data_IF_762248358610
#
_entry.id   IF_762248358610
#
_cell.length_a   1.000
_cell.length_b   1.000
_cell.length_c   1.000
_cell.angle_alpha   90.00
_cell.angle_beta   90.00
_cell.angle_gamma   90.00
#
_symmetry.space_group_name_H-M   'P 1'
#
loop_
_entity.id
_entity.type
_entity.pdbx_description
1 polymer ?
#
# COMPACT_ATOMS: atom_id res chain seq x y z
N UNK A 1 11.16 3.79 2.53
CA UNK A 1 9.90 4.96 2.42
C UNK A 1 9.83 5.00 3.83
N UNK A 2 10.61 4.79 4.82
CA UNK A 2 11.25 5.03 6.19
C UNK A 2 10.96 6.89 6.00
N UNK A 3 11.51 7.57 5.34
CA UNK A 3 11.65 9.08 4.77
C UNK A 3 10.38 9.91 4.61
N UNK A 4 9.29 9.00 4.55
CA UNK A 4 7.98 9.64 3.69
C UNK A 4 7.25 9.77 5.25
N UNK A 5 7.69 8.97 6.11
CA UNK A 5 6.79 9.11 7.33
C UNK A 5 5.98 8.36 7.64
N UNK A 6 5.80 7.52 6.51
CA UNK A 6 4.85 5.94 6.91
C UNK A 6 4.71 5.44 8.15
N UNK A 7 4.01 4.59 8.73
CA UNK A 7 4.38 3.56 9.63
C UNK A 7 3.69 1.99 9.35
N UNK A 8 4.84 1.00 9.70
CA UNK A 8 4.53 -0.14 8.79
C UNK A 8 3.74 -0.59 9.75
N UNK A 9 2.31 -1.20 9.34
CA UNK A 9 1.69 -2.50 9.93
C UNK A 9 1.62 -3.52 10.10
N UNK A 10 1.94 -3.99 9.14
CA UNK A 10 1.76 -5.10 8.72
C UNK A 10 3.08 -5.39 7.20
N UNK A 11 3.64 -7.23 7.64
CA UNK A 11 4.76 -7.30 6.84
C UNK A 11 5.98 -6.56 6.27
N UNK A 12 6.43 -6.47 7.68
CA UNK A 12 8.14 -5.78 7.95
C UNK A 12 8.81 -6.41 6.99
N UNK A 13 8.99 -7.82 7.41
CA UNK A 13 9.65 -8.38 6.80
C UNK A 13 10.08 -8.33 4.67
N UNK A 14 8.78 -7.98 4.50
CA UNK A 14 9.34 -7.66 3.25
C UNK A 14 9.22 -5.86 2.74
N UNK A 15 9.13 -5.35 3.70
CA UNK A 15 9.62 -4.05 2.70
C UNK A 15 11.19 -3.83 1.80
N UNK A 16 11.11 -5.09 1.78
CA UNK A 16 12.79 -4.46 0.58
C UNK A 16 12.35 -4.37 -0.68
N UNK A 17 10.90 -5.12 -0.82
CA UNK A 17 10.10 -4.90 -2.45
C UNK A 17 10.45 -3.90 -3.14
N UNK A 18 10.80 -3.96 -4.37
CA UNK A 18 11.10 -3.19 -5.23
C UNK A 18 10.11 -2.72 -5.56
N UNK A 19 9.57 -1.54 -6.01
CA UNK A 19 8.67 -0.42 -6.41
C UNK A 19 8.75 0.47 -7.69
N UNK A 20 7.16 -0.28 -8.47
CA UNK A 20 7.37 -0.08 -9.62
C UNK A 20 6.17 0.75 -10.10
N UNK A 21 5.71 1.91 -8.89
CA UNK A 21 4.91 3.08 -9.24
C UNK A 21 3.94 2.89 -8.37
N UNK A 22 2.82 3.60 -8.31
CA UNK A 22 1.50 3.58 -6.92
C UNK A 22 -0.25 3.52 -7.97
N UNK A 23 -0.92 3.15 -7.55
CA UNK A 23 -2.32 2.95 -8.09
C UNK A 23 -2.88 3.72 -6.89
N UNK A 24 -3.74 4.53 -7.06
CA UNK A 24 -4.41 5.30 -5.86
C UNK A 24 -6.36 5.07 -6.45
N UNK A 25 -6.57 4.10 -5.79
CA UNK A 25 -8.13 3.89 -5.94
C UNK A 25 -8.75 3.29 -4.52
N UNK A 26 -10.39 3.59 -4.06
CA UNK A 26 -10.87 2.75 -2.84
C UNK A 26 -11.51 1.99 -3.59
N UNK A 27 -11.88 1.91 -4.63
CA UNK A 27 -12.79 0.54 -5.42
C UNK A 27 -11.98 -1.10 -5.80
N UNK A 28 -12.06 -1.64 -5.37
CA UNK A 28 -11.45 -2.94 -5.01
C UNK A 28 -11.25 -3.78 -6.34
N UNK A 29 -12.84 -3.78 -7.48
CA UNK A 29 -12.75 -4.49 -8.77
C UNK A 29 -11.73 -3.24 -9.69
N UNK A 30 -11.85 -2.14 -9.29
CA UNK A 30 -10.72 -0.80 -10.14
C UNK A 30 -9.41 -1.18 -9.89
N UNK A 31 -8.81 -1.20 -8.85
CA UNK A 31 -7.30 -1.68 -8.24
C UNK A 31 -7.26 -3.49 -8.69
N UNK A 32 -8.07 -4.71 -8.93
CA UNK A 32 -8.17 -5.34 -9.02
C UNK A 32 -7.64 -5.74 -10.80
N UNK A 33 -8.18 -4.69 -11.55
CA UNK A 33 -8.33 -4.49 -12.77
C UNK A 33 -6.86 -3.77 -13.48
N UNK A 34 -6.70 -2.79 -12.62
CA UNK A 34 -5.65 -1.74 -13.37
C UNK A 34 -4.42 -1.59 -12.91
N UNK A 35 -4.21 -2.00 -11.38
CA UNK A 35 -3.22 -2.26 -10.46
C UNK A 35 -2.28 -3.05 -11.24
N UNK A 36 -1.14 -3.20 -10.95
CA UNK A 36 0.32 -3.92 -11.77
C UNK A 36 1.33 -4.32 -10.62
N UNK A 37 1.52 -6.02 -10.88
CA UNK A 37 2.17 -6.18 -9.93
C UNK A 37 3.91 -5.16 -9.52
N UNK A 38 4.43 -5.02 -8.46
CA UNK A 38 5.21 -4.46 -8.28
C UNK A 38 4.83 -2.76 -7.58
N UNK A 39 3.52 -2.37 -8.02
CA UNK A 39 2.85 -1.05 -7.83
C UNK A 39 2.71 -0.84 -6.27
N UNK A 40 2.75 0.17 -5.86
CA UNK A 40 2.27 0.30 -4.27
C UNK A 40 0.45 1.07 -4.29
N UNK A 41 -0.18 0.00 -3.70
CA UNK A 41 -1.52 0.55 -3.73
C UNK A 41 -1.96 1.48 -2.73
N UNK A 42 -2.50 3.18 -2.98
CA UNK A 42 -2.68 3.72 -1.96
C UNK A 42 -4.88 3.67 -2.47
N UNK A 43 -4.59 3.80 -1.05
CA UNK A 43 -6.24 3.47 -0.95
C UNK A 43 -6.78 3.88 0.70
N UNK A 44 -8.34 4.49 0.88
CA UNK A 44 -8.86 4.56 2.21
C UNK A 44 -9.57 3.25 2.47
N UNK A 45 -9.37 1.96 1.92
CA UNK A 45 -10.46 0.67 2.30
C UNK A 45 -9.20 0.65 2.89
N UNK A 46 -9.95 -0.54 4.34
CA UNK A 46 -9.53 -1.24 5.50
C UNK A 46 -10.34 -2.71 5.53
N UNK A 47 -10.72 -3.16 4.42
CA UNK A 47 -11.73 -4.01 4.76
C UNK A 47 -10.54 -5.30 4.45
N UNK A 48 -10.66 -6.32 4.64
CA UNK A 48 -9.35 -7.92 4.89
C UNK A 48 -9.30 -7.65 3.43
N UNK A 49 -10.60 -7.75 2.51
CA UNK A 49 -10.69 -8.12 0.86
C UNK A 49 -9.43 -7.27 0.38
N UNK A 50 -8.55 -5.73 0.64
CA UNK A 50 -7.18 -5.24 0.26
C UNK A 50 -6.40 -6.29 -0.07
N UNK A 51 -6.10 -7.47 1.25
CA UNK A 51 -5.17 -8.00 1.24
C UNK A 51 -5.13 -8.94 0.13
N UNK A 52 -6.53 -9.64 -0.16
CA UNK A 52 -6.24 -10.51 -1.19
C UNK A 52 -6.32 -9.88 -2.97
N UNK A 53 -6.54 -8.86 -2.70
CA UNK A 53 -6.10 -7.74 -4.16
C UNK A 53 -4.35 -7.80 -3.76
N UNK A 54 -4.00 -7.28 -2.88
CA UNK A 54 -2.90 -7.34 -3.33
C UNK A 54 -1.93 -8.41 -3.25
N UNK A 55 -2.43 -9.67 -2.81
CA UNK A 55 -1.22 -10.70 -2.77
C UNK A 55 -1.75 -11.65 -4.41
N UNK A 56 -2.91 -11.31 -5.32
CA UNK A 56 -3.01 -11.67 -6.10
C UNK A 56 -2.10 -10.91 -7.15
N UNK A 57 -2.21 -9.35 -6.96
CA UNK A 57 -1.90 -8.86 -8.01
C UNK A 57 -0.27 -8.40 -7.39
N UNK A 58 0.42 -9.13 -6.82
CA UNK A 58 1.39 -9.05 -6.51
C UNK A 58 2.21 -7.40 -5.94
N UNK A 59 1.33 -7.02 -5.40
CA UNK A 59 1.47 -5.81 -5.19
C UNK A 59 2.66 -5.39 -3.94
N UNK A 60 3.30 -4.27 -4.28
CA UNK A 60 4.78 -4.32 -2.84
C UNK A 60 3.89 -3.94 -1.82
N UNK A 61 3.24 -2.72 -1.61
CA UNK A 61 2.49 -2.78 -0.31
C UNK A 61 1.29 -2.11 -0.57
N UNK A 62 0.36 -1.91 0.80
CA UNK A 62 -1.25 -1.30 0.43
C UNK A 62 -0.13 -0.36 1.65
N UNK A 63 -0.94 1.48 0.90
CA UNK A 63 -0.68 2.60 1.89
C UNK A 63 -2.24 2.44 2.40
N UNK A 64 -2.36 2.42 3.02
CA UNK A 64 -4.05 3.08 4.11
C UNK A 64 -3.64 4.64 4.55
N UNK A 65 -4.72 5.37 3.75
CA UNK A 65 -4.38 6.85 3.76
C UNK A 65 -5.39 7.06 4.82
N UNK A 66 -5.33 8.48 5.67
CA UNK A 66 -5.91 9.22 6.58
C UNK A 66 -5.50 8.68 8.40
N UNK A 67 -4.85 7.69 8.14
CA UNK A 67 -4.40 6.98 9.56
C UNK A 67 -5.62 6.47 9.67
N UNK A 68 -6.32 5.97 8.76
CA UNK A 68 -7.22 4.96 9.49
C UNK A 68 -6.75 3.56 9.70
N UNK A 69 -7.68 3.13 11.30
CA UNK A 69 -7.55 1.93 11.78
C UNK A 69 -7.63 0.84 11.09
N UNK A 70 -6.54 0.15 10.87
CA UNK A 70 -7.04 -1.33 10.46
C UNK A 70 -7.04 -2.56 11.29
N UNK A 71 -8.04 -3.31 11.48
CA UNK A 71 -8.42 -4.55 12.51
C UNK A 71 -6.65 -5.67 12.86
N UNK A 72 -6.82 -6.00 14.07
CA UNK A 72 -5.55 -6.69 13.92
C UNK A 72 -5.85 -8.03 13.28
N UNK A 73 -7.09 -8.11 13.21
CA UNK A 73 -7.22 -9.92 11.86
C UNK A 73 -6.84 -9.77 10.43
N UNK A 74 -6.77 -8.30 10.04
CA UNK A 74 -6.47 -7.90 8.63
C UNK A 74 -4.92 -7.88 8.62
N UNK A 75 -4.18 -7.64 9.66
CA UNK A 75 -3.01 -7.44 9.53
C UNK A 75 -2.66 -8.72 9.91
N UNK A 76 -3.16 -9.31 10.84
CA UNK A 76 -2.52 -10.99 11.08
C UNK A 76 -2.64 -11.96 9.78
N UNK A 77 -3.88 -11.76 8.63
CA UNK A 77 -4.01 -12.08 7.42
C UNK A 77 -3.09 -11.79 6.45
N UNK A 78 -2.40 -10.14 6.72
CA UNK A 78 -1.55 -10.16 5.80
C UNK A 78 -0.18 -9.96 5.74
N UNK A 79 0.35 -10.67 7.45
CA UNK A 79 1.64 -11.42 7.43
C UNK A 79 1.94 -12.41 7.49
N UNK A 80 0.47 -13.02 7.13
CA UNK A 80 0.58 -14.59 6.58
C UNK A 80 0.87 -14.89 4.79
N UNK A 81 -0.10 -13.77 4.50
CA UNK A 81 0.06 -13.55 3.07
C UNK A 81 1.49 -12.96 2.39
N UNK A 82 2.16 -12.68 3.50
CA UNK A 82 3.47 -11.69 2.54
C UNK A 82 3.16 -9.90 1.69
N UNK A 83 1.69 -9.76 2.86
CA UNK A 83 1.51 -8.55 2.24
C UNK A 83 1.88 -7.51 3.25
N UNK A 84 2.61 -6.50 2.35
CA UNK A 84 2.98 -5.34 3.32
C UNK A 84 1.82 -4.31 3.16
N UNK A 85 1.77 -3.60 4.74
CA UNK A 85 0.27 -2.78 4.82
C UNK A 85 1.49 -1.55 5.70
N UNK A 86 1.24 -0.36 5.27
CA UNK A 86 1.72 0.92 5.47
C UNK A 86 0.49 2.03 5.58
N UNK A 87 0.80 2.52 6.88
CA UNK A 87 -0.07 3.90 7.06
C UNK A 87 0.17 5.33 7.18
N UNK A 88 0.07 6.25 6.58
CA UNK A 88 -0.39 7.23 6.19
C UNK A 88 -1.10 8.13 7.09
N UNK A 89 -0.42 9.18 7.35
CA UNK A 89 -1.02 10.09 8.35
C UNK A 89 -1.87 11.13 7.82
N UNK A 90 -1.87 11.16 6.60
CA UNK A 90 -1.85 11.89 5.49
C UNK A 90 -2.74 11.40 4.42
N UNK A 91 -3.80 12.47 3.97
CA UNK A 91 -4.98 12.17 3.22
C UNK A 91 -4.64 11.62 1.60
N UNK A 92 -5.28 11.13 0.54
CA UNK A 92 -4.69 10.53 -0.27
C UNK A 92 -4.15 11.33 -1.37
N UNK A 93 -4.53 12.56 -1.63
CA UNK A 93 -3.87 13.50 -2.40
C UNK A 93 -2.52 13.94 -2.24
N UNK A 94 -2.15 14.02 -0.91
CA UNK A 94 -1.21 14.38 -0.43
C UNK A 94 -0.10 13.43 -0.36
N UNK A 95 -0.63 12.03 0.52
CA UNK A 95 -0.12 11.00 0.27
C UNK A 95 0.71 10.41 -1.61
N UNK A 96 -0.39 10.63 -1.77
CA UNK A 96 0.02 10.40 -3.72
C UNK A 96 1.35 11.53 -3.94
N UNK A 97 0.58 12.76 -3.41
CA UNK A 97 2.08 13.78 -4.30
C UNK A 97 3.02 13.27 -4.08
N UNK A 98 3.22 12.97 -2.47
CA UNK A 98 4.53 12.75 -1.70
C UNK A 98 5.20 11.64 -2.58
N UNK A 99 4.32 10.32 -2.40
CA UNK A 99 5.04 9.09 -3.56
C UNK A 99 5.42 9.27 -5.05
N UNK A 100 4.65 10.43 -5.71
CA UNK A 100 4.80 10.82 -6.89
C UNK A 100 6.24 11.30 -7.12
N UNK A 101 6.70 11.96 -6.23
CA UNK A 101 7.82 13.01 -6.21
C UNK A 101 8.74 11.77 -6.07
N UNK A 102 8.93 11.13 -4.28
CA UNK A 102 9.94 10.22 -4.04
C UNK A 102 9.70 9.42 -5.32
N UNK A 103 9.28 8.92 -6.07
CA UNK A 103 9.66 7.72 -6.69
C UNK A 103 10.16 8.61 -8.25
N UNK A 104 9.97 9.14 -8.72
CA UNK A 104 10.73 9.88 -9.92
C UNK A 104 11.81 10.26 -9.61
N UNK A 105 12.41 10.75 -7.89
CA UNK A 105 13.83 11.21 -7.63
C UNK A 105 14.34 9.67 -7.97
N UNK A 106 13.84 8.56 -7.12
CA UNK A 106 14.55 7.26 -6.61
C UNK A 106 14.50 6.63 -8.53
N UNK A 107 14.02 7.33 -9.41
CA UNK A 107 14.34 6.49 -11.03
C UNK A 107 15.38 7.05 -11.51
N UNK A 108 15.54 8.53 -10.87
CA UNK A 108 16.76 8.94 -11.47
C UNK A 108 18.34 8.40 -11.55
#
# INVERSE_FOLDING_TARGET
MQELGFTCLAGEAFLYRYTEGAYLSDLLSDAMGKAEAGMLWITSQVHRNIVAVASLKELSAIIVVNERPVEPEVLAHAEEEGVVILSSGKPAFETAGMLYNYLREVER
#
